data_IF_150628063337
#
_entry.id   IF_150628063337
#
_cell.length_a   1.000
_cell.length_b   1.000
_cell.length_c   1.000
_cell.angle_alpha   90.00
_cell.angle_beta   90.00
_cell.angle_gamma   90.00
#
_symmetry.space_group_name_H-M   'P 1'
#
loop_
_entity.id
_entity.type
_entity.pdbx_description
1 polymer ?
#
# COMPACT_ATOMS: atom_id res chain seq x y z
N UNK A 1 -0.43 13.72 7.55
CA UNK A 1 0.54 12.28 7.15
C UNK A 1 0.74 12.72 5.80
N UNK A 2 2.21 11.67 6.14
CA UNK A 2 2.88 12.04 4.47
C UNK A 2 1.85 10.93 3.79
N UNK A 3 1.08 11.63 2.29
CA UNK A 3 0.49 11.39 1.18
C UNK A 3 0.94 9.47 0.76
N UNK A 4 0.25 8.77 0.07
CA UNK A 4 -0.03 7.34 -0.31
C UNK A 4 1.62 7.03 -1.20
N UNK A 5 1.86 8.35 -1.97
CA UNK A 5 2.78 8.33 -2.87
C UNK A 5 4.02 8.31 -2.66
N UNK A 6 4.46 8.56 -0.78
CA UNK A 6 6.23 8.96 -0.32
C UNK A 6 6.44 7.21 -0.26
N UNK A 7 5.29 6.32 0.48
CA UNK A 7 5.23 5.10 0.85
C UNK A 7 6.31 4.28 -0.19
N UNK A 8 5.89 3.94 -1.55
CA UNK A 8 6.61 3.39 -2.70
C UNK A 8 8.30 4.08 -2.53
N UNK A 9 8.20 5.07 -2.24
CA UNK A 9 9.93 5.81 -2.32
C UNK A 9 10.26 5.26 -1.17
N UNK A 10 9.96 5.15 -0.07
CA UNK A 10 10.76 4.70 1.34
C UNK A 10 10.77 3.12 1.52
N UNK A 11 10.33 2.45 0.68
CA UNK A 11 10.36 1.21 0.81
C UNK A 11 11.17 0.60 -0.66
N UNK A 12 11.77 1.37 -1.57
CA UNK A 12 12.27 0.92 -2.55
C UNK A 12 13.35 1.68 -1.78
N UNK A 13 14.21 1.78 -0.89
CA UNK A 13 15.61 1.31 0.11
C UNK A 13 15.42 0.36 0.84
N UNK A 14 15.85 -0.66 -0.42
CA UNK A 14 16.43 -1.87 0.52
C UNK A 14 17.78 -2.15 0.89
N UNK A 15 18.46 -0.72 0.46
CA UNK A 15 19.88 -0.81 1.19
C UNK A 15 20.34 1.11 1.81
N UNK A 16 20.80 0.63 3.07
CA UNK A 16 20.95 2.71 3.62
C UNK A 16 21.25 3.27 2.42
N UNK A 17 21.79 3.21 1.25
CA UNK A 17 22.19 4.30 0.46
C UNK A 17 22.04 3.53 -1.00
N UNK A 18 21.29 4.39 -1.83
CA UNK A 18 20.86 4.09 -3.10
C UNK A 18 20.76 5.00 -4.34
N UNK A 19 21.04 4.91 -4.53
CA UNK A 19 21.11 5.93 -6.28
C UNK A 19 19.71 6.34 -6.74
N UNK A 20 19.83 7.28 -6.94
CA UNK A 20 18.60 8.06 -7.66
C UNK A 20 18.20 7.12 -8.68
N UNK A 21 18.81 6.32 -10.08
CA UNK A 21 18.06 5.71 -11.12
C UNK A 21 17.77 4.44 -10.17
N UNK A 22 18.16 3.43 -9.33
CA UNK A 22 18.31 2.37 -9.34
C UNK A 22 16.68 2.17 -7.93
N UNK A 23 16.45 3.71 -7.09
CA UNK A 23 15.49 4.22 -6.57
C UNK A 23 14.14 4.14 -7.77
N UNK A 24 13.96 4.93 -8.57
CA UNK A 24 13.66 5.31 -10.00
C UNK A 24 13.23 3.86 -10.67
N UNK A 25 14.16 3.13 -10.76
CA UNK A 25 13.49 1.65 -11.67
C UNK A 25 12.45 0.92 -10.54
N UNK A 26 12.84 0.56 -9.41
CA UNK A 26 12.46 0.02 -8.67
C UNK A 26 10.86 0.72 -7.92
N UNK A 27 10.42 2.11 -7.82
CA UNK A 27 9.50 2.54 -7.93
C UNK A 27 8.77 2.85 -8.88
N UNK A 28 9.22 2.51 -9.97
CA UNK A 28 8.29 2.16 -11.11
C UNK A 28 7.57 3.48 -11.74
N UNK A 29 7.86 4.64 -10.99
CA UNK A 29 7.06 5.87 -11.11
C UNK A 29 7.92 6.75 -12.74
N UNK A 30 7.38 7.55 -13.18
CA UNK A 30 8.14 8.31 -14.60
C UNK A 30 8.82 9.26 -14.14
N UNK A 31 9.97 9.66 -14.34
CA UNK A 31 11.20 10.21 -13.88
C UNK A 31 10.94 11.58 -13.43
N UNK A 32 9.47 12.61 -14.06
CA UNK A 32 9.10 13.29 -13.22
C UNK A 32 8.47 13.27 -11.86
N UNK A 33 7.66 12.22 -11.75
CA UNK A 33 6.95 11.81 -10.54
C UNK A 33 7.98 11.06 -9.53
N UNK A 34 8.40 10.36 -10.07
CA UNK A 34 9.64 10.19 -8.91
C UNK A 34 10.32 11.66 -8.47
N UNK A 35 11.01 12.39 -9.00
CA UNK A 35 12.08 13.39 -8.50
C UNK A 35 11.45 14.27 -7.73
N UNK A 36 10.06 14.33 -8.01
CA UNK A 36 8.24 15.38 -7.34
C UNK A 36 8.79 14.41 -5.71
N UNK A 37 8.58 13.17 -5.97
CA UNK A 37 8.14 12.27 -4.37
C UNK A 37 9.39 11.99 -4.04
N UNK A 38 10.94 12.34 -4.42
CA UNK A 38 11.80 12.11 -4.08
C UNK A 38 12.39 13.54 -3.21
N UNK A 39 11.82 15.04 -3.96
CA UNK A 39 12.03 16.40 -3.03
C UNK A 39 11.47 16.65 -2.40
N UNK A 40 10.00 16.10 -2.12
CA UNK A 40 8.90 16.15 -1.30
C UNK A 40 9.53 15.30 0.51
N UNK A 41 10.04 14.10 0.01
CA UNK A 41 10.28 13.02 0.90
C UNK A 41 11.79 14.00 1.64
N UNK A 42 12.22 14.31 1.03
CA UNK A 42 13.63 15.33 1.45
C UNK A 42 13.34 16.44 1.95
N UNK A 43 11.83 17.70 1.92
CA UNK A 43 11.87 18.81 2.59
C UNK A 43 10.71 18.06 3.70
N UNK A 44 10.22 16.68 3.33
CA UNK A 44 10.12 15.89 4.79
C UNK A 44 10.72 15.49 5.98
N UNK A 45 12.07 15.12 5.89
CA UNK A 45 13.14 15.24 6.68
C UNK A 45 13.08 13.70 6.68
N UNK A 46 12.37 12.84 5.46
CA UNK A 46 12.43 11.65 5.94
C UNK A 46 13.65 10.70 4.69
N UNK A 47 13.92 11.66 3.71
CA UNK A 47 15.12 11.07 2.59
C UNK A 47 15.98 12.32 2.73
N UNK A 48 17.71 11.84 3.16
CA UNK A 48 18.68 13.13 2.68
C UNK A 48 19.61 12.91 1.22
N UNK A 49 20.32 13.55 0.86
CA UNK A 49 21.32 13.25 -0.09
C UNK A 49 22.20 12.89 0.60
N UNK A 50 23.00 11.99 -0.22
CA UNK A 50 24.51 11.27 0.26
C UNK A 50 26.03 12.16 -0.46
N UNK A 51 26.93 12.39 0.09
CA UNK A 51 27.90 12.98 -0.67
C UNK A 51 28.67 12.57 -1.83
N UNK A 52 28.11 11.35 -2.21
CA UNK A 52 28.36 11.56 -3.80
C UNK A 52 26.76 11.87 -4.86
N UNK A 53 27.11 12.55 -5.87
CA UNK A 53 25.78 12.87 -6.60
C UNK A 53 25.27 11.74 -7.00
N UNK A 54 24.17 12.30 -6.85
CA UNK A 54 22.41 11.52 -7.00
C UNK A 54 22.87 10.23 -6.25
N UNK A 55 23.12 10.31 -5.02
CA UNK A 55 22.48 8.86 -3.52
C UNK A 55 22.41 9.36 -2.80
N UNK A 56 21.10 8.88 -2.34
CA UNK A 56 20.08 9.20 -1.10
C UNK A 56 20.27 8.31 0.12
N UNK A 57 20.12 8.44 0.65
CA UNK A 57 19.70 7.87 1.88
C UNK A 57 18.09 8.13 3.05
N UNK A 58 17.90 6.86 3.59
CA UNK A 58 16.82 7.29 4.65
C UNK A 58 17.27 8.01 5.81
N UNK A 59 16.31 8.58 6.52
CA UNK A 59 16.86 9.34 7.85
C UNK A 59 16.71 8.36 8.44
N UNK A 60 16.64 8.52 9.85
CA UNK A 60 16.04 7.43 10.86
C UNK A 60 15.07 7.42 11.36
N UNK A 61 13.95 8.84 10.84
CA UNK A 61 12.87 8.92 10.72
C UNK A 61 12.14 8.15 10.12
N UNK A 62 12.30 8.56 8.49
CA UNK A 62 11.91 8.11 6.93
C UNK A 62 12.30 6.36 7.12
N UNK A 63 13.17 5.56 8.24
CA UNK A 63 13.28 4.43 8.73
C UNK A 63 12.08 3.92 9.49
N UNK A 64 11.95 4.36 10.42
CA UNK A 64 11.08 3.97 11.17
C UNK A 64 9.78 4.20 10.85
N UNK A 65 9.06 4.98 9.70
CA UNK A 65 8.10 5.15 8.81
C UNK A 65 8.05 3.86 7.63
N UNK A 66 8.96 3.47 7.10
CA UNK A 66 9.27 2.09 6.32
C UNK A 66 8.68 1.08 7.19
N UNK A 67 9.31 1.46 8.27
CA UNK A 67 8.81 -0.11 9.16
C UNK A 67 7.71 -0.09 9.87
N UNK A 68 6.85 1.09 10.27
CA UNK A 68 6.12 0.80 10.86
C UNK A 68 4.73 0.80 9.67
N UNK A 69 4.96 1.17 8.26
CA UNK A 69 4.00 0.74 6.83
C UNK A 69 4.11 -0.61 6.84
N UNK A 70 5.28 -1.30 6.52
CA UNK A 70 5.64 -2.86 6.75
C UNK A 70 4.43 -3.37 7.49
N UNK A 71 4.82 -2.86 8.62
CA UNK A 71 4.42 -4.03 10.07
C UNK A 71 2.46 -3.71 10.20
N UNK A 72 2.11 -2.29 9.39
CA UNK A 72 0.83 -1.82 9.30
C UNK A 72 0.15 -2.95 8.34
N UNK A 73 0.55 -2.66 7.06
CA UNK A 73 0.40 -3.63 6.13
C UNK A 73 0.20 -5.02 6.36
N UNK A 74 1.02 -5.60 7.15
CA UNK A 74 0.95 -7.64 7.41
C UNK A 74 -0.15 -7.68 8.53
N UNK A 75 -0.14 -6.87 8.90
CA UNK A 75 -1.28 -7.00 10.23
C UNK A 75 -2.57 -6.30 9.39
N UNK A 76 -2.76 -5.58 8.82
CA UNK A 76 -4.49 -5.95 7.80
C UNK A 76 -4.59 -6.80 6.82
N UNK A 77 -3.41 -7.31 6.07
CA UNK A 77 -3.37 -8.89 5.31
C UNK A 77 -4.04 -9.79 6.87
N UNK A 78 -3.28 -10.20 7.71
CA UNK A 78 -3.74 -11.09 8.67
C UNK A 78 -5.11 -11.16 9.34
N UNK A 79 -5.30 -9.72 9.38
CA UNK A 79 -6.58 -9.28 10.16
C UNK A 79 -7.85 -9.52 9.28
N UNK A 80 -7.76 -9.42 7.71
CA UNK A 80 -8.24 -10.02 6.69
C UNK A 80 -8.67 -11.43 6.60
N UNK A 81 -7.52 -11.89 6.95
CA UNK A 81 -7.99 -13.68 6.65
C UNK A 81 -8.35 -14.25 8.28
N UNK A 82 -7.90 -13.75 9.06
CA UNK A 82 -8.97 -14.01 10.08
C UNK A 82 -10.15 -13.90 10.09
N UNK A 83 -10.53 -12.61 9.84
CA UNK A 83 -12.11 -12.37 9.59
C UNK A 83 -12.64 -13.45 8.47
N UNK A 84 -11.31 -13.18 7.39
CA UNK A 84 -12.91 -14.89 6.33
C UNK A 84 -12.76 -15.91 7.02
N UNK A 85 -11.58 -16.59 7.91
CA UNK A 85 -11.71 -17.88 8.14
C UNK A 85 -12.91 -18.22 9.27
N UNK A 86 -13.25 -16.77 10.13
CA UNK A 86 -14.50 -17.58 11.22
C UNK A 86 -15.80 -17.09 10.46
N UNK A 87 -15.85 -16.43 9.45
CA UNK A 87 -16.86 -15.82 8.51
C UNK A 87 -16.90 -17.89 8.47
N UNK A 88 -16.28 -18.58 7.23
CA UNK A 88 -16.35 -19.52 6.84
C UNK A 88 -17.08 -20.74 7.84
N UNK A 89 -15.88 -20.59 8.82
CA UNK A 89 -16.66 -21.32 10.18
C UNK A 89 -18.08 -21.71 10.85
N UNK A 90 -18.92 -20.16 10.92
CA UNK A 90 -20.03 -19.98 11.25
C UNK A 90 -20.31 -20.14 9.94
N UNK A 91 -20.51 -19.90 8.87
CA UNK A 91 -20.94 -20.75 7.45
C UNK A 91 -21.39 -22.02 7.15
N UNK A 92 -20.24 -22.69 8.04
CA UNK A 92 -19.93 -24.24 8.07
C UNK A 92 -20.73 -24.96 9.15
N UNK A 93 -21.17 -24.05 10.73
CA UNK A 93 -22.09 -24.40 11.61
C UNK A 93 -23.22 -24.40 11.30
N UNK A 94 -23.76 -23.45 10.41
CA UNK A 94 -25.10 -22.75 10.38
C UNK A 94 -26.39 -23.65 9.92
N UNK A 95 -27.36 -24.33 10.66
CA UNK A 95 -27.87 -25.01 10.13
C UNK A 95 -29.24 -24.65 9.55
N UNK A 96 -29.47 -23.30 9.46
CA UNK A 96 -30.79 -22.67 9.14
C UNK A 96 -30.33 -21.94 7.67
N UNK A 97 -31.03 -22.54 6.53
CA UNK A 97 -30.66 -22.27 4.94
C UNK A 97 -30.41 -20.48 4.43
N UNK A 98 -31.78 -20.35 5.16
CA UNK A 98 -31.94 -18.73 4.58
C UNK A 98 -30.68 -17.78 5.40
N UNK A 99 -30.68 -17.98 6.72
CA UNK A 99 -29.02 -17.54 7.33
C UNK A 99 -28.09 -17.85 6.96
N UNK A 100 -27.50 -18.95 6.39
CA UNK A 100 -26.56 -19.42 5.50
C UNK A 100 -26.50 -18.43 4.31
N UNK A 101 -27.32 -18.39 3.64
CA UNK A 101 -27.26 -17.87 2.59
C UNK A 101 -27.09 -16.51 2.29
N UNK A 102 -27.36 -15.71 3.58
CA UNK A 102 -26.98 -14.25 4.15
C UNK A 102 -25.74 -14.00 4.21
N UNK A 103 -24.90 -14.78 5.39
CA UNK A 103 -23.50 -15.11 5.44
C UNK A 103 -23.21 -15.32 4.26
N UNK A 104 -22.90 -16.08 3.38
CA UNK A 104 -22.40 -15.93 1.99
C UNK A 104 -22.11 -14.71 1.51
N UNK A 105 -23.39 -14.32 1.34
CA UNK A 105 -23.29 -13.50 0.73
C UNK A 105 -22.43 -12.42 1.44
N UNK A 106 -22.75 -11.74 2.63
CA UNK A 106 -21.97 -11.26 3.30
C UNK A 106 -20.36 -11.48 3.10
N UNK A 107 -20.42 -12.90 3.47
CA UNK A 107 -18.52 -13.10 2.87
C UNK A 107 -17.98 -12.86 1.63
N UNK A 108 -18.93 -13.49 0.86
CA UNK A 108 -18.16 -12.86 -0.88
C UNK A 108 -18.49 -11.31 -0.72
N UNK A 109 -19.02 -10.55 -0.26
CA UNK A 109 -19.11 -8.56 -0.37
C UNK A 109 -17.80 -7.70 0.38
N UNK A 110 -17.43 -8.66 1.53
CA UNK A 110 -16.46 -8.68 2.75
C UNK A 110 -15.17 -9.23 1.61
N UNK A 111 -15.13 -10.24 1.45
CA UNK A 111 -14.45 -11.06 0.84
C UNK A 111 -13.61 -9.95 -0.77
N UNK A 112 -14.84 -9.41 -1.42
CA UNK A 112 -14.81 -8.79 -2.77
C UNK A 112 -14.08 -7.25 -2.24
N UNK A 113 -14.67 -6.89 -1.23
CA UNK A 113 -14.26 -5.30 -0.79
C UNK A 113 -12.46 -5.48 -0.29
N UNK A 114 -12.68 -6.40 0.78
CA UNK A 114 -11.07 -6.57 1.47
C UNK A 114 -10.08 -6.82 -0.06
N UNK A 115 -10.42 -7.99 -0.84
CA UNK A 115 -9.40 -8.34 -1.87
C UNK A 115 -9.25 -7.16 -2.52
N UNK A 116 -10.34 -6.24 -2.96
CA UNK A 116 -10.37 -4.88 -3.89
C UNK A 116 -9.31 -4.28 -2.70
N UNK A 117 -9.80 -3.75 -1.89
CA UNK A 117 -8.72 -2.83 -0.89
C UNK A 117 -7.05 -3.42 -0.60
N UNK A 118 -6.68 -4.50 -0.31
CA UNK A 118 -5.94 -5.50 -0.62
C UNK A 118 -5.42 -4.89 -2.08
N UNK A 119 -5.77 -5.76 -2.88
CA UNK A 119 -5.71 -5.05 -4.72
C UNK A 119 -5.22 -3.74 -4.40
N UNK A 120 -6.05 -3.01 -4.49
CA UNK A 120 -5.82 -1.65 -4.58
C UNK A 120 -4.39 -1.25 -3.86
N UNK A 121 -4.41 -1.64 -2.49
CA UNK A 121 -3.33 -1.69 -1.80
C UNK A 121 -1.87 -2.27 -2.31
N UNK A 122 -2.10 -3.25 -2.35
CA UNK A 122 -1.06 -4.24 -3.56
C UNK A 122 -0.78 -3.70 -4.65
N UNK A 123 -1.82 -3.10 -5.60
CA UNK A 123 -1.52 -2.41 -6.42
C UNK A 123 -0.71 -0.77 -6.37
N UNK A 124 -1.38 -0.56 -5.24
CA UNK A 124 -0.53 0.97 -5.33
C UNK A 124 0.99 0.65 -4.50
N UNK A 125 0.81 -0.77 -4.23
CA UNK A 125 2.31 -0.91 -3.53
C UNK A 125 3.19 -1.93 -4.25
N UNK A 126 2.70 -2.55 -5.58
CA UNK A 126 4.19 -3.05 -6.43
C UNK A 126 3.24 -2.62 -7.76
N UNK A 127 2.53 -1.95 -8.51
CA UNK A 127 1.99 -1.84 -9.99
C UNK A 127 1.04 -0.77 -9.77
N UNK A 128 1.62 0.52 -10.25
CA UNK A 128 1.07 1.66 -11.41
C UNK A 128 0.62 3.10 -11.08
N UNK A 129 0.93 4.14 -12.13
CA UNK A 129 0.42 5.18 -12.39
C UNK A 129 -0.72 5.76 -12.27
N UNK A 130 -1.78 5.78 -11.35
CA UNK A 130 -3.12 6.07 -11.58
C UNK A 130 -2.95 7.91 -11.18
N UNK A 131 -2.93 8.68 -13.20
CA UNK A 131 -3.51 10.46 -12.77
C UNK A 131 -4.59 10.28 -11.93
N UNK A 132 -4.71 11.36 -10.99
CA UNK A 132 -5.88 11.89 -10.42
C UNK A 132 -7.05 11.93 -10.64
N UNK A 133 -7.58 11.87 -12.21
CA UNK A 133 -8.89 11.28 -12.93
C UNK A 133 -9.30 10.31 -12.85
N UNK A 134 -8.19 9.02 -12.89
CA UNK A 134 -8.83 7.59 -12.96
C UNK A 134 -9.61 7.34 -11.49
N UNK A 135 -8.30 7.55 -10.24
CA UNK A 135 -8.46 7.74 -8.91
C UNK A 135 -10.54 8.22 -8.86
N UNK A 136 -10.32 9.37 -8.92
CA UNK A 136 -11.82 10.16 -8.85
C UNK A 136 -12.45 8.97 -9.46
N UNK A 137 -12.78 8.97 -10.65
CA UNK A 137 -14.17 7.79 -11.29
C UNK A 137 -14.21 6.87 -10.42
N UNK A 138 -13.47 5.91 -10.02
CA UNK A 138 -13.45 4.35 -9.33
C UNK A 138 -13.73 5.26 -8.00
N UNK A 139 -13.61 6.21 -7.23
CA UNK A 139 -14.39 6.60 -5.99
C UNK A 139 -15.28 6.80 -5.84
N UNK A 140 -15.87 7.38 -7.00
CA UNK A 140 -17.24 8.15 -7.38
C UNK A 140 -18.10 7.22 -8.13
N UNK A 141 -17.60 5.84 -8.03
CA UNK A 141 -18.31 4.50 -8.63
C UNK A 141 -18.60 3.48 -7.47
N UNK A 142 -17.82 3.62 -6.33
CA UNK A 142 -17.99 2.67 -5.20
C UNK A 142 -19.16 3.26 -4.13
N UNK A 143 -19.00 4.86 -3.75
CA UNK A 143 -20.37 5.34 -2.99
C UNK A 143 -21.41 5.76 -4.45
#
# INVERSE_FOLDING_TARGET
MPGENIIVLLKAFESDKMRAKDLEELTGYSHARFYELLNKAIEMGLVKKCGKRGCYELTEEGEKWRDYLIKYHERAFRRTFEIIDEMCRTIGETRNRALKDELICLLIEFSINNLFLILLDTILYFKSPMGRTARKKIFDCII
#
